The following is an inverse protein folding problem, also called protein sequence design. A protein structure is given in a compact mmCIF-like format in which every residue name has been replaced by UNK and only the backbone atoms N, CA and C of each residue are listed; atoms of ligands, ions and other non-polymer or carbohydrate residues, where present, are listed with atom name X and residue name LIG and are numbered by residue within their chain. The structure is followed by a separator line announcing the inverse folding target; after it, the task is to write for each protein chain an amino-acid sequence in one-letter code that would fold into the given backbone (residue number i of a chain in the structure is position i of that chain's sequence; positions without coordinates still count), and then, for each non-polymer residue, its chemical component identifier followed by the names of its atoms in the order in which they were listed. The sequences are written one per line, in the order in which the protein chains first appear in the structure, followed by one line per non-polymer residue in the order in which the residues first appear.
data_IF_123603909692
#
_entry.id   IF_123603909692
#
_cell.length_a   1.000
_cell.length_b   1.000
_cell.length_c   1.000
_cell.angle_alpha   90.00
_cell.angle_beta   90.00
_cell.angle_gamma   90.00
#
_symmetry.space_group_name_H-M   'P 1'
#
loop_
_entity.id
_entity.type
_entity.pdbx_description
1 polymer ?
#
# COMPACT_ATOMS: atom_id res chain seq x y z
N UNK A 1 -24.93 -35.43 -42.03
CA UNK A 1 -24.23 -33.97 -42.08
C UNK A 1 -25.33 -32.82 -41.19
N UNK A 2 -26.50 -32.89 -41.80
CA UNK A 2 -27.33 -31.57 -40.83
C UNK A 2 -27.18 -31.33 -39.49
N UNK A 3 -27.09 -32.67 -38.95
CA UNK A 3 -26.46 -32.22 -37.37
C UNK A 3 -25.01 -31.52 -37.29
N UNK A 4 -24.38 -31.53 -37.71
CA UNK A 4 -22.98 -31.10 -37.54
C UNK A 4 -22.83 -29.71 -37.73
N UNK A 5 -23.45 -29.21 -38.82
CA UNK A 5 -23.52 -27.92 -39.38
C UNK A 5 -24.78 -26.90 -38.13
N UNK A 6 -25.42 -27.85 -37.57
CA UNK A 6 -26.64 -27.02 -36.48
C UNK A 6 -25.68 -26.59 -35.13
N UNK A 7 -24.50 -27.16 -34.94
CA UNK A 7 -23.67 -27.26 -33.42
C UNK A 7 -22.19 -26.45 -34.23
N UNK A 8 -21.87 -26.11 -34.85
CA UNK A 8 -21.04 -24.97 -34.86
C UNK A 8 -21.52 -23.44 -35.69
N UNK A 9 -23.12 -23.29 -35.47
CA UNK A 9 -23.55 -22.22 -35.73
C UNK A 9 -23.88 -21.42 -34.25
N UNK A 10 -23.47 -21.86 -33.33
CA UNK A 10 -23.88 -21.55 -32.10
C UNK A 10 -23.02 -20.99 -31.22
N UNK A 11 -21.74 -20.74 -31.28
CA UNK A 11 -20.76 -19.60 -30.64
C UNK A 11 -20.66 -18.43 -31.10
N UNK A 12 -22.05 -17.52 -30.98
CA UNK A 12 -22.10 -15.98 -31.03
C UNK A 12 -21.60 -15.82 -29.78
N UNK A 13 -20.20 -15.93 -29.35
CA UNK A 13 -19.89 -15.02 -28.31
C UNK A 13 -20.37 -13.43 -28.22
N UNK A 14 -22.03 -13.37 -27.26
CA UNK A 14 -21.70 -12.27 -27.12
C UNK A 14 -21.09 -11.13 -26.72
N UNK A 15 -20.37 -10.61 -26.81
CA UNK A 15 -19.58 -9.36 -26.68
C UNK A 15 -20.99 -8.72 -25.81
N UNK A 16 -20.64 -9.24 -24.74
CA UNK A 16 -21.74 -8.05 -23.77
C UNK A 16 -20.37 -6.59 -23.79
N UNK A 17 -21.11 -5.53 -24.01
CA UNK A 17 -20.56 -4.83 -23.57
C UNK A 17 -20.66 -4.37 -21.93
N UNK A 18 -19.78 -4.24 -21.17
CA UNK A 18 -19.79 -3.75 -19.74
C UNK A 18 -19.90 -2.38 -19.78
N UNK A 19 -21.25 -1.83 -19.42
CA UNK A 19 -21.32 -0.66 -19.31
C UNK A 19 -21.36 0.05 -17.49
N UNK A 20 -20.70 0.88 -17.15
CA UNK A 20 -20.54 1.01 -15.67
C UNK A 20 -20.96 2.59 -15.46
N UNK A 21 -22.16 2.66 -14.79
CA UNK A 21 -22.79 3.96 -14.58
C UNK A 21 -22.02 4.55 -13.36
N UNK A 22 -21.35 6.17 -13.52
CA UNK A 22 -21.20 6.77 -12.91
C UNK A 22 -21.89 7.81 -12.24
N UNK A 23 -21.93 8.28 -10.85
CA UNK A 23 -23.07 9.14 -9.91
C UNK A 23 -21.76 9.55 -8.95
N UNK A 24 -22.16 11.19 -8.78
CA UNK A 24 -21.92 11.85 -7.62
C UNK A 24 -22.21 11.77 -6.59
N UNK A 25 -21.93 11.84 -5.02
CA UNK A 25 -23.03 11.73 -3.96
C UNK A 25 -22.42 12.88 -3.17
N UNK A 26 -22.88 13.69 -2.70
CA UNK A 26 -22.88 14.74 -1.69
C UNK A 26 -22.71 14.00 -0.10
N UNK A 27 -21.74 14.60 0.58
CA UNK A 27 -21.47 13.70 2.07
C UNK A 27 -22.68 13.82 2.83
N UNK A 28 -23.70 15.00 2.92
CA UNK A 28 -24.88 15.29 4.01
C UNK A 28 -26.06 14.79 3.10
N UNK A 29 -26.28 14.38 1.71
CA UNK A 29 -27.43 13.89 1.07
C UNK A 29 -27.50 12.53 0.72
N UNK A 30 -28.50 11.75 0.77
CA UNK A 30 -28.53 10.68 0.24
C UNK A 30 -29.27 10.59 -1.18
N UNK A 31 -29.06 11.53 -2.18
CA UNK A 31 -29.10 11.62 -3.20
C UNK A 31 -27.57 11.62 -4.02
N UNK A 32 -27.91 11.04 -5.23
CA UNK A 32 -26.66 10.86 -6.50
C UNK A 32 -26.68 10.87 -7.60
N UNK A 33 -26.55 11.84 -8.35
CA UNK A 33 -26.57 12.44 -9.38
C UNK A 33 -25.59 11.84 -10.28
N UNK A 34 -26.15 11.11 -11.62
CA UNK A 34 -25.36 10.78 -12.48
C UNK A 34 -24.82 11.59 -13.86
N UNK A 35 -23.22 11.45 -13.82
CA UNK A 35 -22.17 12.56 -13.91
C UNK A 35 -21.75 11.88 -15.53
N UNK A 36 -22.56 10.74 -15.94
CA UNK A 36 -21.21 9.55 -17.10
C UNK A 36 -21.64 8.48 -16.87
N UNK A 37 -21.25 7.71 -18.01
CA UNK A 37 -20.73 5.93 -17.75
C UNK A 37 -19.39 5.57 -18.46
N UNK A 38 -18.98 4.46 -18.21
CA UNK A 38 -17.70 4.50 -18.99
C UNK A 38 -18.29 3.04 -19.78
N UNK A 39 -18.02 2.96 -21.09
CA UNK A 39 -18.60 1.82 -22.49
C UNK A 39 -17.09 1.89 -22.97
N UNK A 40 -17.03 0.54 -23.44
CA UNK A 40 -15.48 0.29 -24.19
C UNK A 40 -15.10 0.79 -24.17
N UNK A 41 -14.08 1.27 -23.33
CA UNK A 41 -13.26 2.13 -22.81
C UNK A 41 -13.35 3.43 -23.25
N UNK A 42 -14.60 4.19 -23.60
CA UNK A 42 -14.56 5.09 -23.72
C UNK A 42 -15.10 5.67 -22.03
N UNK A 43 -14.80 6.85 -21.69
CA UNK A 43 -15.74 8.04 -21.07
C UNK A 43 -16.65 9.05 -21.33
N UNK A 44 -17.76 8.74 -21.06
CA UNK A 44 -19.07 9.42 -21.65
C UNK A 44 -19.88 10.51 -20.32
N UNK A 45 -19.06 11.56 -20.47
CA UNK A 45 -19.69 12.60 -19.31
C UNK A 45 -20.64 12.96 -19.91
N UNK A 46 -21.80 13.56 -18.75
CA UNK A 46 -23.18 14.17 -18.78
C UNK A 46 -21.94 15.93 -18.16
N UNK A 47 -22.16 16.41 -18.80
CA UNK A 47 -21.46 18.34 -19.20
C UNK A 47 -22.47 19.28 -18.79
N UNK A 48 -23.04 18.59 -17.56
CA UNK A 48 -23.95 19.32 -16.02
C UNK A 48 -22.89 20.11 -15.17
N UNK A 49 -22.59 21.40 -15.49
CA UNK A 49 -21.63 21.96 -14.87
C UNK A 49 -22.09 21.83 -13.19
N UNK A 50 -20.87 20.83 -12.58
CA UNK A 50 -21.17 20.53 -10.96
C UNK A 50 -20.75 21.44 -10.52
N UNK A 51 -21.17 22.38 -9.81
CA UNK A 51 -20.89 23.62 -9.45
C UNK A 51 -21.53 23.17 -7.60
N UNK A 52 -20.30 22.48 -7.19
CA UNK A 52 -20.57 21.73 -5.67
C UNK A 52 -19.54 22.29 -4.59
N UNK A 53 -20.48 23.29 -4.01
CA UNK A 53 -19.71 23.95 -2.58
C UNK A 53 -19.44 23.03 -1.56
N UNK A 54 -19.82 21.99 -1.72
CA UNK A 54 -20.12 20.99 -1.00
C UNK A 54 -18.74 19.63 -1.12
N UNK A 55 -18.32 18.92 0.22
CA UNK A 55 -17.59 17.83 -0.25
C UNK A 55 -18.81 16.84 -0.98
N UNK A 56 -18.24 15.84 -2.07
CA UNK A 56 -18.83 14.98 -2.77
C UNK A 56 -17.76 14.03 -3.21
N UNK A 57 -17.99 12.76 -3.64
CA UNK A 57 -17.40 11.72 -3.90
C UNK A 57 -18.52 10.93 -5.22
N UNK A 58 -17.20 10.45 -5.95
CA UNK A 58 -18.05 9.87 -7.21
C UNK A 58 -17.53 8.19 -6.95
N UNK A 59 -18.54 7.80 -7.49
CA UNK A 59 -18.98 6.22 -7.11
C UNK A 59 -19.66 5.98 -7.81
N UNK A 60 -19.62 4.43 -7.89
CA UNK A 60 -20.74 3.43 -8.72
C UNK A 60 -21.69 2.38 -8.31
N UNK A 61 -22.74 1.83 -8.73
CA UNK A 61 -23.40 1.16 -8.22
C UNK A 61 -22.79 -0.75 -8.72
N UNK A 62 -22.35 -0.38 -10.13
CA UNK A 62 -22.34 -1.85 -11.29
C UNK A 62 -21.20 -2.34 -10.67
N UNK A 63 -20.39 -2.21 -9.53
CA UNK A 63 -19.16 -2.57 -8.78
C UNK A 63 -19.41 -2.63 -7.14
N UNK A 64 -19.07 -4.19 -6.19
CA UNK A 64 -19.23 -3.92 -4.93
C UNK A 64 -18.09 -3.14 -4.17
N UNK A 65 -18.63 -2.33 -3.66
CA UNK A 65 -17.76 -1.88 -2.63
C UNK A 65 -17.00 -0.46 -3.12
N UNK A 66 -18.03 -0.09 -4.46
CA UNK A 66 -17.18 1.05 -5.03
C UNK A 66 -18.33 2.24 -5.21
N UNK A 67 -19.35 2.29 -4.43
CA UNK A 67 -20.13 3.28 -3.67
C UNK A 67 -19.44 4.65 -3.53
N UNK A 68 -18.11 5.19 -3.27
CA UNK A 68 -17.85 5.89 -3.12
C UNK A 68 -16.40 5.63 -3.27
N UNK A 69 -15.74 5.68 -4.65
CA UNK A 69 -14.79 5.36 -4.73
C UNK A 69 -13.25 6.25 -4.71
N UNK A 70 -14.05 7.53 -4.41
CA UNK A 70 -13.30 8.66 -5.47
C UNK A 70 -13.30 9.90 -4.04
N UNK A 71 -13.04 10.65 -3.09
CA UNK A 71 -13.50 11.90 -2.48
C UNK A 71 -12.88 13.15 -2.64
N UNK A 72 -13.65 14.36 -3.07
CA UNK A 72 -12.99 15.42 -2.77
C UNK A 72 -14.02 16.30 -2.39
N UNK A 73 -13.34 17.65 -1.64
CA UNK A 73 -13.46 18.95 -0.94
C UNK A 73 -12.39 19.77 -1.76
N UNK A 74 -14.01 20.62 -1.65
CA UNK A 74 -13.18 21.96 -2.58
C UNK A 74 -12.96 21.96 -3.72
N UNK A 75 -13.46 21.29 -4.55
CA UNK A 75 -13.27 21.49 -6.33
C UNK A 75 -14.19 22.86 -6.89
N UNK A 76 -13.87 24.19 -6.83
CA UNK A 76 -14.66 25.33 -7.30
C UNK A 76 -15.07 25.08 -8.93
N UNK A 77 -14.12 23.50 -9.67
CA UNK A 77 -14.53 22.83 -10.60
C UNK A 77 -13.58 21.92 -10.70
N UNK A 78 -14.95 20.48 -11.05
CA UNK A 78 -13.71 19.72 -11.48
C UNK A 78 -13.08 19.83 -12.63
N UNK A 79 -12.11 19.93 -12.99
CA UNK A 79 -11.25 19.38 -13.91
C UNK A 79 -11.43 18.24 -14.77
N UNK A 80 -12.63 18.08 -15.82
CA UNK A 80 -13.22 17.10 -16.39
C UNK A 80 -11.85 16.55 -17.70
N UNK A 81 -11.28 17.87 -17.87
CA UNK A 81 -10.40 17.61 -19.31
C UNK A 81 -9.39 16.59 -18.77
N UNK A 82 -8.92 16.48 -17.56
CA UNK A 82 -7.73 16.09 -17.00
C UNK A 82 -7.61 14.59 -16.29
N UNK A 83 -9.28 14.24 -16.11
CA UNK A 83 -9.76 13.35 -15.42
C UNK A 83 -9.34 11.58 -16.28
N UNK A 84 -8.65 10.72 -15.23
CA UNK A 84 -8.29 9.55 -15.87
C UNK A 84 -8.95 8.62 -14.85
N UNK A 85 -9.45 7.81 -15.28
CA UNK A 85 -10.22 6.84 -14.53
C UNK A 85 -9.06 5.26 -15.03
N UNK A 86 -8.95 5.18 -13.54
CA UNK A 86 -7.69 3.79 -13.52
C UNK A 86 -9.00 2.47 -12.99
N UNK A 87 -8.90 1.35 -14.47
CA UNK A 87 -9.89 0.24 -14.40
C UNK A 87 -8.55 -0.80 -14.07
N UNK A 88 -8.83 -1.59 -13.02
CA UNK A 88 -8.08 -2.68 -12.91
C UNK A 88 -8.98 -4.12 -12.86
N UNK A 89 -8.58 -4.64 -14.08
CA UNK A 89 -8.72 -5.97 -14.59
C UNK A 89 -8.75 -7.08 -13.60
N UNK A 90 -9.66 -8.20 -13.11
CA UNK A 90 -9.70 -9.33 -12.74
C UNK A 90 -8.86 -10.80 -14.08
N UNK A 91 -8.25 -11.62 -12.97
CA UNK A 91 -8.45 -13.07 -13.55
C UNK A 91 -8.93 -13.57 -14.61
N UNK A 92 -10.25 -13.02 -14.62
CA UNK A 92 -11.51 -13.08 -15.66
C UNK A 92 -11.32 -12.15 -16.67
N UNK A 93 -10.78 -11.24 -16.46
CA UNK A 93 -10.52 -10.09 -17.43
C UNK A 93 -12.00 -8.81 -17.09
N UNK A 94 -12.57 -9.35 -16.29
CA UNK A 94 -13.59 -8.64 -15.60
C UNK A 94 -13.25 -6.91 -14.63
N UNK A 95 -14.06 -6.57 -14.85
CA UNK A 95 -13.75 -4.77 -14.10
C UNK A 95 -13.68 -5.55 -12.59
N UNK A 96 -12.45 -5.53 -11.92
CA UNK A 96 -12.59 -5.63 -10.08
C UNK A 96 -12.86 -4.16 -9.09
N UNK A 97 -11.83 -3.59 -9.91
CA UNK A 97 -11.56 -2.36 -9.24
C UNK A 97 -11.21 -0.76 -10.33
N UNK A 98 -11.64 0.42 -9.44
CA UNK A 98 -12.00 1.65 -10.20
C UNK A 98 -11.31 2.31 -8.93
N UNK A 99 -10.30 3.46 -9.55
CA UNK A 99 -9.70 4.93 -9.15
C UNK A 99 -9.64 5.50 -10.22
N UNK A 100 -9.65 7.20 -9.65
CA UNK A 100 -9.72 8.39 -10.01
C UNK A 100 -8.29 8.98 -9.95
N UNK A 101 -7.87 8.97 -11.01
CA UNK A 101 -6.43 9.89 -10.91
C UNK A 101 -6.52 11.62 -12.02
N UNK A 102 -5.99 12.32 -11.61
CA UNK A 102 -5.79 13.53 -12.61
C UNK A 102 -4.32 13.60 -13.25
N UNK A 103 -4.17 13.55 -14.55
CA UNK A 103 -2.68 13.35 -15.07
C UNK A 103 -2.60 15.12 -14.97
N UNK A 104 -1.90 15.36 -13.99
CA UNK A 104 -1.03 16.52 -14.15
C UNK A 104 -0.85 17.00 -15.44
N UNK A 105 -0.22 17.96 -16.63
CA UNK A 105 0.09 18.04 -17.94
C UNK A 105 1.61 17.77 -17.05
N UNK A 106 2.00 16.43 -17.76
CA UNK A 106 3.41 16.51 -17.33
C UNK A 106 4.15 17.04 -18.97
N UNK A 107 4.22 18.98 -18.38
CA UNK A 107 5.28 19.54 -18.84
C UNK A 107 6.56 18.72 -19.60
N UNK A 108 6.28 18.43 -20.83
CA UNK A 108 6.78 17.57 -21.79
C UNK A 108 8.11 17.53 -21.77
N UNK A 109 8.40 16.73 -21.03
CA UNK A 109 10.31 16.90 -20.98
C UNK A 109 10.86 16.08 -22.02
N UNK A 110 10.87 16.79 -23.57
CA UNK A 110 11.22 16.75 -24.46
C UNK A 110 12.54 16.35 -23.96
N UNK A 111 13.60 14.97 -24.25
CA UNK A 111 14.82 14.67 -23.30
C UNK A 111 15.07 13.56 -23.03
N UNK A 112 14.59 12.52 -24.00
CA UNK A 112 15.88 11.41 -24.22
C UNK A 112 15.16 10.65 -25.12
N UNK A 113 14.97 11.23 -26.53
CA UNK A 113 15.14 10.35 -27.75
C UNK A 113 16.59 9.68 -27.59
N UNK A 114 16.58 8.48 -27.62
CA UNK A 114 17.30 7.48 -28.20
C UNK A 114 17.00 7.15 -29.57
N UNK A 115 16.90 7.67 -30.11
CA UNK A 115 16.54 7.25 -31.99
C UNK A 115 17.34 6.12 -32.03
N UNK A 116 17.26 4.56 -32.60
CA UNK A 116 17.31 3.86 -33.70
C UNK A 116 16.83 2.99 -33.89
N UNK A 117 15.25 3.07 -34.69
CA UNK A 117 14.93 2.06 -35.26
C UNK A 117 13.43 2.55 -35.98
N UNK A 118 13.45 3.02 -36.93
CA UNK A 118 12.25 3.03 -38.02
C UNK A 118 10.86 3.31 -38.24
N UNK A 119 10.41 4.52 -38.15
CA UNK A 119 8.95 5.07 -38.61
C UNK A 119 7.74 4.36 -38.03
N UNK A 120 7.36 5.07 -36.87
CA UNK A 120 5.84 5.10 -36.84
C UNK A 120 5.17 6.65 -36.92
N UNK A 121 4.48 6.95 -38.13
CA UNK A 121 3.93 7.55 -38.07
C UNK A 121 3.31 8.23 -36.81
N UNK A 122 3.90 9.52 -36.77
CA UNK A 122 3.15 10.51 -35.49
C UNK A 122 2.16 11.09 -36.01
N UNK A 123 0.57 10.67 -35.37
CA UNK A 123 -0.58 11.48 -35.63
C UNK A 123 -1.07 10.92 -34.30
N UNK A 124 -1.85 12.18 -33.89
CA UNK A 124 -2.63 12.31 -32.75
C UNK A 124 -1.74 13.36 -31.64
N UNK A 125 -1.45 14.63 -31.57
CA UNK A 125 -1.26 15.08 -30.36
C UNK A 125 -2.83 16.34 -30.47
N UNK A 126 -3.85 15.78 -30.46
CA UNK A 126 -5.04 16.58 -30.09
C UNK A 126 -5.95 16.11 -28.96
N UNK A 127 -5.72 15.03 -28.25
CA UNK A 127 -6.62 14.18 -27.43
C UNK A 127 -6.44 13.95 -26.40
N UNK A 128 -5.17 14.90 -26.08
CA UNK A 128 -4.83 15.15 -24.04
C UNK A 128 -5.63 15.68 -23.41
N UNK A 129 -6.72 16.25 -23.82
CA UNK A 129 -7.43 16.96 -22.96
C UNK A 129 -9.15 16.32 -22.45
N UNK A 130 -8.97 14.97 -22.67
CA UNK A 130 -10.52 14.24 -22.74
C UNK A 130 -10.23 13.33 -21.89
N UNK A 131 -11.62 13.32 -20.67
CA UNK A 131 -11.64 12.25 -19.60
C UNK A 131 -10.89 10.89 -20.48
N UNK A 132 -10.22 9.86 -19.49
CA UNK A 132 -9.64 8.86 -20.78
C UNK A 132 -10.07 7.55 -19.51
N UNK A 133 -9.98 6.44 -19.85
CA UNK A 133 -9.63 5.19 -19.19
C UNK A 133 -8.51 4.30 -19.20
N UNK A 134 -7.80 3.93 -18.31
CA UNK A 134 -6.48 3.35 -18.33
C UNK A 134 -6.83 1.99 -17.39
N UNK A 135 -5.97 1.05 -18.10
CA UNK A 135 -6.68 -0.40 -17.92
C UNK A 135 -5.12 -0.30 -17.49
N UNK A 136 -5.08 -1.30 -15.98
CA UNK A 136 -4.54 -1.67 -15.64
C UNK A 136 -5.13 -3.86 -15.25
N UNK A 137 -3.67 -4.22 -16.32
CA UNK A 137 -4.38 -5.91 -16.25
C UNK A 137 -4.41 -6.73 -14.88
N UNK A 138 -4.62 -7.52 -14.78
CA UNK A 138 -4.16 -8.54 -13.37
C UNK A 138 -3.10 -8.70 -13.71
N UNK A 139 -2.13 -8.86 -12.57
CA UNK A 139 -0.41 -8.88 -12.42
C UNK A 139 -0.55 -9.70 -11.73
N UNK A 140 -0.61 -11.17 -11.67
CA UNK A 140 0.01 -12.30 -10.94
C UNK A 140 1.60 -11.60 -9.59
N UNK A 141 1.11 -11.14 -8.39
CA UNK A 141 2.05 -10.76 -7.76
C UNK A 141 3.20 -11.86 -7.32
N UNK A 142 4.66 -11.28 -7.26
CA UNK A 142 5.75 -12.27 -7.73
C UNK A 142 5.58 -12.96 -6.47
N UNK A 143 5.40 -14.43 -6.73
CA UNK A 143 5.76 -15.49 -5.82
C UNK A 143 7.15 -15.31 -5.13
N UNK A 144 7.33 -15.46 -3.75
CA UNK A 144 8.72 -15.14 -2.93
C UNK A 144 9.20 -16.43 -3.58
N UNK A 145 10.68 -16.34 -4.02
CA UNK A 145 11.52 -17.34 -4.62
C UNK A 145 11.60 -18.17 -3.26
N UNK A 146 10.84 -19.21 -2.74
CA UNK A 146 11.79 -20.10 -1.39
C UNK A 146 12.14 -21.64 -1.95
N UNK A 147 12.86 -20.87 -2.44
CA UNK A 147 14.56 -21.87 -3.34
C UNK A 147 15.10 -22.09 -2.32
N UNK A 148 15.55 -22.70 -1.15
CA UNK A 148 16.77 -23.13 -0.16
C UNK A 148 17.73 -22.67 -0.09
N UNK A 149 18.43 -22.61 -1.91
CA UNK A 149 19.93 -22.06 -2.20
C UNK A 149 19.58 -21.13 -2.76
N UNK A 150 18.19 -20.44 -3.04
CA UNK A 150 18.72 -19.10 -3.03
C UNK A 150 18.40 -18.04 -1.43
N UNK A 151 18.30 -18.74 -0.56
CA UNK A 151 18.58 -17.99 0.78
C UNK A 151 19.44 -18.00 1.06
N UNK A 152 20.36 -19.67 0.91
CA UNK A 152 21.67 -19.53 1.53
C UNK A 152 22.46 -18.38 0.42
N UNK A 153 22.25 -17.96 -0.43
CA UNK A 153 22.94 -16.94 -1.35
C UNK A 153 22.64 -15.65 -1.26
N UNK A 154 21.36 -15.17 -0.52
CA UNK A 154 21.47 -14.09 -0.17
C UNK A 154 21.97 -13.86 1.62
N UNK A 155 21.60 -15.21 2.30
CA UNK A 155 22.53 -14.56 3.85
C UNK A 155 23.74 -14.71 3.24
N UNK A 156 24.73 -15.36 2.43
CA UNK A 156 26.20 -15.01 2.40
C UNK A 156 26.35 -13.64 1.34
N UNK A 157 25.82 -13.04 0.97
CA UNK A 157 25.69 -12.04 0.23
C UNK A 157 25.50 -11.19 1.06
N UNK A 158 24.92 -10.88 2.14
CA UNK A 158 24.61 -10.21 3.37
C UNK A 158 26.08 -9.95 4.16
N UNK A 159 26.57 -11.56 4.57
CA UNK A 159 27.67 -11.61 4.96
C UNK A 159 28.90 -10.67 4.66
N UNK A 160 28.85 -10.90 3.25
CA UNK A 160 29.67 -10.27 2.68
C UNK A 160 29.40 -8.76 2.02
N UNK A 161 28.67 -8.37 2.71
CA UNK A 161 28.27 -6.59 2.63
C UNK A 161 28.76 -6.24 3.74
N UNK A 162 28.80 -7.26 4.86
CA UNK A 162 28.98 -6.42 6.41
C UNK A 162 30.24 -6.83 6.41
N UNK A 163 30.98 -5.56 5.89
CA UNK A 163 32.94 -6.21 5.68
C UNK A 163 33.11 -5.90 7.80
N UNK A 164 34.39 -7.32 7.20
CA UNK A 164 35.48 -7.13 8.93
C UNK A 164 34.89 -7.82 9.88
N UNK A 165 35.00 -9.44 9.65
CA UNK A 165 34.68 -10.07 10.79
C UNK A 165 35.82 -11.46 10.46
N UNK A 166 36.90 -11.58 10.68
CA UNK A 166 37.75 -12.44 10.22
C UNK A 166 37.36 -13.66 11.79
N UNK A 167 36.75 -14.54 11.42
CA UNK A 167 36.60 -15.85 12.43
C UNK A 167 37.93 -16.76 12.34
N UNK A 168 38.15 -16.43 13.93
CA UNK A 168 39.27 -17.72 14.04
C UNK A 168 38.82 -19.01 15.12
N UNK A 169 38.87 -20.34 14.12
CA UNK A 169 38.46 -21.65 14.92
C UNK A 169 39.24 -21.69 15.81
N UNK A 170 38.31 -21.75 17.58
CA UNK A 170 39.16 -22.39 18.52
C UNK A 170 38.49 -23.71 18.61
N UNK A 171 39.10 -24.78 18.87
CA UNK A 171 38.84 -26.39 19.21
C UNK A 171 39.13 -26.25 20.65
N UNK A 172 37.61 -26.72 21.21
CA UNK A 172 37.76 -26.71 22.45
C UNK A 172 36.88 -28.51 23.05
N UNK A 173 37.81 -29.29 23.65
CA UNK A 173 37.56 -30.53 23.64
C UNK A 173 37.05 -30.59 25.18
N UNK A 174 35.14 -31.07 24.99
CA UNK A 174 34.32 -31.27 25.93
C UNK A 174 34.44 -32.73 26.13
N UNK A 175 34.92 -33.27 27.40
CA UNK A 175 33.99 -34.93 28.11
C UNK A 175 32.78 -34.75 28.58
N UNK A 176 32.10 -35.86 27.48
CA UNK A 176 30.57 -36.29 27.88
C UNK A 176 30.52 -37.65 28.35
N UNK A 177 30.13 -37.61 29.46
CA UNK A 177 29.73 -39.26 30.30
C UNK A 177 28.42 -39.45 30.25
N UNK A 178 28.27 -40.98 29.30
CA UNK A 178 27.05 -41.30 28.85
C UNK A 178 26.81 -42.59 30.18
N UNK A 179 25.87 -43.04 30.70
CA UNK A 179 25.88 -44.43 31.73
C UNK A 179 25.13 -44.83 30.66
N UNK A 180 25.61 -46.85 30.28
CA UNK A 180 24.88 -47.27 28.96
C UNK A 180 23.99 -48.09 30.47
N UNK A 181 22.53 -48.54 29.98
CA UNK A 181 21.63 -49.59 30.45
C UNK A 181 22.08 -50.46 31.22
N UNK A 182 23.67 -51.06 31.51
CA UNK A 182 24.07 -52.06 32.13
C UNK A 182 25.03 -51.42 33.66
N UNK A 183 24.97 -49.72 33.08
CA UNK A 183 25.36 -49.42 34.90
C UNK A 183 26.73 -49.36 34.75
N UNK A 184 27.87 -49.41 33.71
CA UNK A 184 28.78 -49.41 33.78
C UNK A 184 29.74 -48.10 32.90
N UNK A 185 30.47 -46.93 33.37
CA UNK A 185 31.23 -45.97 33.12
C UNK A 185 31.83 -46.05 31.71
N UNK A 186 31.89 -45.65 30.46
CA UNK A 186 32.54 -45.53 29.48
C UNK A 186 32.79 -43.97 29.00
N UNK A 187 34.57 -43.35 28.44
CA UNK A 187 34.68 -42.58 28.77
C UNK A 187 35.11 -42.53 27.09
N UNK A 188 34.17 -42.03 26.34
CA UNK A 188 34.78 -41.75 24.93
C UNK A 188 35.20 -40.16 24.92
N UNK A 189 35.97 -40.29 24.00
CA UNK A 189 36.82 -38.49 23.61
C UNK A 189 35.83 -38.37 22.07
N UNK A 190 34.56 -37.68 21.91
CA UNK A 190 34.46 -36.82 20.74
C UNK A 190 34.53 -35.89 19.80
N UNK A 191 35.53 -35.31 19.05
CA UNK A 191 35.87 -33.77 18.70
C UNK A 191 34.54 -33.65 18.06
N UNK A 192 33.80 -32.47 18.83
CA UNK A 192 32.62 -32.25 18.26
C UNK A 192 33.06 -30.49 18.31
N UNK A 193 33.24 -30.02 16.79
CA UNK A 193 33.57 -28.64 16.20
C UNK A 193 32.51 -27.90 16.33
N UNK A 194 32.62 -27.14 17.81
CA UNK A 194 31.20 -26.04 18.10
C UNK A 194 31.69 -24.58 17.86
N UNK A 195 31.70 -24.39 16.78
CA UNK A 195 31.38 -22.71 16.69
C UNK A 195 31.12 -21.75 17.76
N UNK A 196 31.97 -21.72 18.86
CA UNK A 196 31.57 -20.92 19.88
C UNK A 196 31.80 -19.29 19.17
N UNK A 197 30.71 -18.35 19.05
CA UNK A 197 30.90 -16.98 18.62
C UNK A 197 31.41 -16.20 19.49
N UNK A 198 32.94 -15.92 19.09
CA UNK A 198 33.54 -15.01 19.83
C UNK A 198 33.17 -13.66 19.88
N UNK A 199 33.13 -13.41 21.16
CA UNK A 199 32.58 -12.59 21.79
C UNK A 199 32.49 -11.25 21.15
N UNK A 200 31.27 -11.06 20.61
CA UNK A 200 30.78 -10.01 20.11
C UNK A 200 31.10 -8.85 20.81
N UNK A 201 31.69 -8.18 20.39
CA UNK A 201 31.84 -6.51 20.70
C UNK A 201 30.55 -5.85 20.45
N UNK A 202 29.88 -6.53 21.53
CA UNK A 202 28.74 -5.55 22.12
C UNK A 202 28.79 -4.27 21.80
N UNK A 203 28.42 -3.77 20.78
CA UNK A 203 28.50 -2.17 20.59
C UNK A 203 27.20 -2.11 21.40
N UNK A 204 27.34 -1.95 23.26
CA UNK A 204 26.89 -1.16 24.35
C UNK A 204 26.16 -0.27 23.69
N UNK A 205 25.27 -0.05 22.94
CA UNK A 205 24.38 0.85 22.52
C UNK A 205 24.19 2.01 23.85
N UNK A 206 25.22 2.73 24.52
CA UNK A 206 25.45 3.69 25.66
C UNK A 206 23.93 4.33 25.71
N UNK A 207 22.65 4.89 25.07
CA UNK A 207 21.68 5.52 24.75
C UNK A 207 20.97 4.78 25.85
N UNK A 208 20.46 5.65 27.14
CA UNK A 208 19.70 5.20 28.51
C UNK A 208 18.66 5.06 27.47
N UNK A 209 17.94 3.64 28.41
CA UNK A 209 16.21 2.88 28.05
C UNK A 209 15.55 4.06 27.87
N UNK A 210 15.90 5.73 28.63
CA UNK A 210 14.89 6.60 28.02
C UNK A 210 14.67 7.16 26.47
N UNK A 211 16.40 6.98 26.18
CA UNK A 211 16.15 7.83 24.86
C UNK A 211 15.65 6.96 23.76
N UNK A 212 15.51 5.25 23.75
CA UNK A 212 15.11 4.61 23.16
C UNK A 212 13.63 4.42 22.87
N UNK A 213 13.04 4.78 23.82
CA UNK A 213 11.85 4.90 24.11
C UNK A 213 11.49 6.10 24.77
N UNK A 214 11.73 7.17 24.07
CA UNK A 214 11.09 8.72 24.60
C UNK A 214 9.87 8.63 23.81
N UNK A 215 9.34 8.25 22.91
CA UNK A 215 7.59 8.27 22.05
C UNK A 215 6.90 7.80 23.26
N UNK A 216 6.91 6.71 24.32
CA UNK A 216 5.93 6.25 24.82
C UNK A 216 6.36 6.92 26.52
N UNK A 217 7.40 7.96 26.73
CA UNK A 217 7.58 8.38 27.85
C UNK A 217 6.86 9.44 27.84
N UNK A 218 6.84 10.57 26.91
CA UNK A 218 6.78 11.86 26.50
C UNK A 218 5.43 11.87 26.52
N UNK A 219 4.43 11.80 25.37
CA UNK A 219 3.21 12.08 25.26
C UNK A 219 2.01 11.77 26.83
N UNK A 220 2.63 10.79 27.77
CA UNK A 220 1.91 10.44 28.71
C UNK A 220 2.02 11.90 29.67
N UNK A 221 3.33 12.04 29.96
CA UNK A 221 3.75 13.04 30.70
C UNK A 221 3.10 14.75 30.40
N UNK A 222 3.32 14.43 29.04
CA UNK A 222 2.18 15.89 28.64
C UNK A 222 1.12 15.84 29.20
N UNK A 223 0.54 15.25 28.98
CA UNK A 223 -1.10 14.58 29.41
C UNK A 223 -1.48 14.80 30.75
N UNK A 224 -0.20 14.22 31.35
CA UNK A 224 -0.52 14.64 32.93
C UNK A 224 -0.55 15.65 33.44
N UNK A 225 0.63 16.59 32.38
CA UNK A 225 1.12 17.96 33.37
C UNK A 225 -0.25 18.95 32.29
N UNK A 226 -1.06 18.60 31.30
CA UNK A 226 -2.49 19.36 31.08
C UNK A 226 -3.18 18.94 32.27
N UNK A 227 -3.45 17.42 32.48
CA UNK A 227 -4.45 17.59 33.18
C UNK A 227 -4.22 17.71 35.15
N UNK A 228 -3.28 17.85 35.28
CA UNK A 228 -2.94 17.97 36.59
C UNK A 228 -2.43 19.29 37.17
N UNK A 229 -2.02 19.84 36.51
CA UNK A 229 -1.54 21.42 36.28
C UNK A 229 -2.68 22.71 37.13
N UNK A 230 -4.64 22.14 37.63
CA UNK A 230 -5.37 22.99 37.84
C UNK A 230 -5.65 22.86 39.44
N UNK A 231 -4.77 22.41 40.50
CA UNK A 231 -4.86 22.25 42.04
C UNK A 231 -4.75 23.19 42.78
N UNK A 232 -3.85 24.26 42.03
CA UNK A 232 -3.63 25.52 43.21
C UNK A 232 -4.77 26.64 43.70
N UNK A 233 -4.91 26.71 42.92
CA UNK A 233 -6.70 27.89 42.75
C UNK A 233 -7.71 27.61 44.12
N UNK A 234 -7.41 27.08 45.31
CA UNK A 234 -8.15 27.03 46.02
C UNK A 234 -7.66 27.08 47.80
N UNK A 235 -6.97 28.66 47.55
CA UNK A 235 -6.49 28.63 49.16
C UNK A 235 -6.06 30.37 49.10
N UNK A 236 -7.32 31.09 48.79
CA UNK A 236 -6.70 32.81 49.06
C UNK A 236 -7.84 33.46 49.19
N UNK A 237 -8.14 33.80 50.38
CA UNK A 237 -9.09 34.91 50.22
C UNK A 237 -10.40 34.74 50.24
N UNK A 238 -11.37 34.81 51.69
CA UNK A 238 -11.66 36.26 52.29
C UNK A 238 -13.02 36.79 51.85
N UNK A 239 -14.52 36.53 52.18
CA UNK A 239 -14.51 37.47 53.61
C UNK A 239 -15.53 38.58 53.82
N UNK A 240 -16.58 38.82 54.39
CA UNK A 240 -17.49 39.70 54.74
C UNK A 240 -18.53 40.23 53.00
N UNK A 241 -19.67 40.04 53.44
CA UNK A 241 -19.99 40.49 54.55
C UNK A 241 -21.66 41.52 53.32
N UNK A 242 -22.78 40.96 53.23
CA UNK A 242 -23.74 41.67 54.10
C UNK A 242 -24.50 42.93 53.56
N UNK A 243 -26.12 43.43 53.81
CA UNK A 243 -26.78 44.33 53.52
C UNK A 243 -27.05 44.17 52.12
N UNK A 244 -28.72 44.13 51.62
CA UNK A 244 -30.04 44.30 52.54
C UNK A 244 -30.53 45.67 51.57
N UNK A 245 -31.52 45.36 51.30
CA UNK A 245 -32.11 46.49 50.71
C UNK A 245 -33.35 45.76 49.27
#
# INVERSE_FOLDING_TARGET
MLLIILHLLFVVTMATSKRINLFVQQLNEQTSDSIGFIENDKVHLIDNAIERDTPYCIGTKDLVNHECFAFYKNLETLNIENMVFDMFLGEDGDVSRLSLSFDKEETVKAGKEKEKGKGKELNNIDETNKPRVKKHPFVVAPQPNMNPDSLKKQQQKGQQKSGNTKLEVVKQKKTVKYIDEDGKEVTKEVEIEVEVPLEEDVIVDERSWIQKNWMYVVPPLLLFLVMGGGADEAAAGGGTGGRGG
#
